data_IF_700679789643
#
_entry.id   IF_700679789643
#
_cell.length_a   1.000
_cell.length_b   1.000
_cell.length_c   1.000
_cell.angle_alpha   90.00
_cell.angle_beta   90.00
_cell.angle_gamma   90.00
#
_symmetry.space_group_name_H-M   'P 1'
#
loop_
_entity.id
_entity.type
_entity.pdbx_description
1 polymer ?
#
# COMPACT_ATOMS: atom_id res chain seq x y z
N UNK A 1 -2.32 7.73 31.89
CA UNK A 1 -3.03 6.61 30.64
C UNK A 1 -3.14 7.08 29.22
N UNK A 2 -2.03 6.87 28.41
CA UNK A 2 -2.88 6.92 26.86
C UNK A 2 -3.90 6.61 26.56
N UNK A 3 -4.92 7.57 26.03
CA UNK A 3 -6.23 6.98 25.01
C UNK A 3 -5.16 6.13 24.07
N UNK A 4 -6.21 5.12 23.58
CA UNK A 4 -5.59 4.03 23.11
C UNK A 4 -7.05 4.52 22.01
N UNK A 5 -7.14 4.41 20.21
CA UNK A 5 -7.41 4.05 19.30
C UNK A 5 -8.63 2.63 19.09
N UNK A 6 -9.98 2.92 18.92
CA UNK A 6 -10.26 1.52 18.65
C UNK A 6 -9.20 0.47 17.30
N UNK A 7 -8.88 1.31 16.76
CA UNK A 7 -7.71 0.59 15.38
C UNK A 7 -6.64 0.40 16.54
N UNK A 8 -5.90 0.54 17.04
CA UNK A 8 -4.93 0.65 17.85
C UNK A 8 -4.93 -0.50 19.32
N UNK A 9 -6.35 -0.40 19.48
CA UNK A 9 -7.01 -1.67 20.59
C UNK A 9 -7.01 -2.88 20.16
N UNK A 10 -7.68 -2.77 18.90
CA UNK A 10 -8.12 -4.28 17.90
C UNK A 10 -7.02 -4.55 17.11
N UNK A 11 -6.07 -3.89 16.99
CA UNK A 11 -4.71 -4.40 16.39
C UNK A 11 -3.88 -5.06 17.32
N UNK A 12 -3.86 -4.69 18.42
CA UNK A 12 -3.10 -5.42 19.30
C UNK A 12 -3.28 -6.90 20.02
N UNK A 13 -4.83 -6.26 19.97
CA UNK A 13 -5.91 -7.84 20.39
C UNK A 13 -5.49 -8.63 19.29
N UNK A 14 -5.68 -8.89 17.78
CA UNK A 14 -5.61 -9.36 16.81
C UNK A 14 -3.93 -10.06 16.92
N UNK A 15 -2.73 -9.22 17.19
CA UNK A 15 -1.81 -9.41 16.68
C UNK A 15 -1.07 -10.55 18.10
N UNK A 16 -2.05 -10.78 19.26
CA UNK A 16 -2.11 -11.47 20.54
C UNK A 16 -2.95 -12.90 20.27
N UNK A 17 -3.05 -12.96 19.30
CA UNK A 17 -4.10 -14.61 18.51
C UNK A 17 -5.06 -14.31 19.63
N UNK A 18 -6.29 -13.37 19.27
CA UNK A 18 -7.21 -12.85 19.57
C UNK A 18 -8.02 -12.48 18.49
N UNK A 19 -9.69 -13.05 18.15
CA UNK A 19 -10.41 -12.64 17.70
C UNK A 19 -11.74 -11.88 18.43
N UNK A 20 -12.31 -11.03 17.67
CA UNK A 20 -13.04 -10.55 18.11
C UNK A 20 -14.35 -11.26 17.88
N UNK A 21 -15.63 -11.15 19.10
CA UNK A 21 -16.30 -11.61 19.12
C UNK A 21 -17.82 -11.03 19.26
N UNK A 22 -18.02 -9.64 19.50
CA UNK A 22 -18.60 -9.03 19.69
C UNK A 22 -17.84 -7.21 19.75
N UNK A 23 -18.66 -6.26 19.75
CA UNK A 23 -17.94 -5.10 20.25
C UNK A 23 -19.13 -3.57 20.04
N UNK A 24 -19.42 -3.16 21.00
CA UNK A 24 -20.28 -1.84 20.98
C UNK A 24 -19.78 -0.90 21.71
N UNK A 25 -20.28 0.78 21.29
CA UNK A 25 -20.04 1.88 21.83
C UNK A 25 -21.28 1.83 22.56
N UNK A 26 -20.62 2.55 24.35
CA UNK A 26 -21.80 3.13 25.21
C UNK A 26 -20.92 3.75 26.13
N UNK A 27 -21.86 5.11 25.78
CA UNK A 27 -20.84 6.37 26.33
C UNK A 27 -19.70 6.83 26.02
N UNK A 28 -19.36 6.71 24.74
CA UNK A 28 -18.19 7.10 24.25
C UNK A 28 -17.06 6.47 24.71
N UNK A 29 -17.70 5.16 25.42
CA UNK A 29 -16.31 4.21 25.62
C UNK A 29 -16.73 2.93 24.69
N UNK A 30 -15.76 1.91 24.20
CA UNK A 30 -15.51 0.98 23.65
C UNK A 30 -15.27 -0.36 24.65
N UNK A 31 -16.60 -1.03 24.22
CA UNK A 31 -16.64 -2.41 24.73
C UNK A 31 -16.46 -3.72 23.47
N UNK A 32 -15.96 -4.32 23.95
CA UNK A 32 -15.57 -5.93 23.18
C UNK A 32 -15.52 -6.57 24.08
N UNK A 33 -15.98 -8.01 23.28
CA UNK A 33 -15.77 -9.35 23.94
C UNK A 33 -14.60 -9.78 22.71
N UNK A 34 -13.89 -11.03 22.92
CA UNK A 34 -13.20 -11.47 22.22
C UNK A 34 -12.77 -12.90 22.57
N UNK A 35 -12.15 -14.13 22.32
CA UNK A 35 -12.05 -15.37 22.34
C UNK A 35 -10.26 -15.57 21.40
N UNK A 36 -9.40 -15.73 22.30
CA UNK A 36 -8.16 -16.37 22.13
C UNK A 36 -8.13 -17.43 21.23
N UNK A 37 -8.01 -17.59 19.55
CA UNK A 37 -8.09 -18.69 18.71
C UNK A 37 -6.88 -19.13 18.22
N UNK A 38 -5.38 -18.33 18.51
CA UNK A 38 -4.39 -18.50 17.87
C UNK A 38 -3.29 -17.96 19.10
N UNK A 39 -1.97 -18.61 18.41
CA UNK A 39 -0.69 -17.60 19.11
C UNK A 39 -0.74 -16.29 19.00
N UNK A 40 0.31 -15.34 19.30
CA UNK A 40 0.69 -14.16 19.38
C UNK A 40 1.94 -14.00 18.08
N UNK A 41 1.98 -13.09 17.09
CA UNK A 41 2.36 -12.99 16.11
C UNK A 41 3.02 -11.95 16.65
N UNK A 42 4.17 -11.98 16.84
CA UNK A 42 5.25 -10.75 16.56
C UNK A 42 6.46 -10.33 15.44
N UNK A 43 6.15 -9.62 14.22
CA UNK A 43 6.66 -8.90 13.94
C UNK A 43 8.48 -8.96 14.55
N UNK A 44 9.94 -9.73 13.68
CA UNK A 44 11.00 -9.50 14.31
C UNK A 44 11.42 -8.24 13.87
N UNK A 45 10.97 -7.44 12.93
CA UNK A 45 11.35 -5.99 12.73
C UNK A 45 10.48 -4.74 12.54
N UNK A 46 9.34 -4.44 13.55
CA UNK A 46 8.36 -3.75 14.17
C UNK A 46 8.95 -2.65 13.85
N UNK A 47 8.54 -1.61 12.70
CA UNK A 47 8.69 0.01 12.50
C UNK A 47 7.22 0.45 13.98
N UNK A 48 7.79 1.26 15.15
CA UNK A 48 7.03 2.14 15.73
C UNK A 48 6.81 3.41 15.53
N UNK A 49 7.95 4.00 14.83
CA UNK A 49 8.00 5.65 14.19
C UNK A 49 6.78 6.11 13.17
N UNK A 50 6.94 7.29 12.70
CA UNK A 50 6.11 7.67 11.69
C UNK A 50 6.66 7.46 10.69
N UNK A 51 8.19 7.28 10.32
CA UNK A 51 8.52 6.20 8.95
C UNK A 51 8.37 4.69 9.29
N UNK A 52 8.14 4.32 8.45
CA UNK A 52 7.90 2.80 8.42
C UNK A 52 8.54 2.12 6.84
N UNK A 53 9.37 1.23 6.94
CA UNK A 53 9.76 0.70 5.71
C UNK A 53 9.07 -0.91 5.44
N UNK A 54 8.30 -0.80 4.53
CA UNK A 54 7.34 -1.79 3.95
C UNK A 54 8.29 -2.59 2.63
N UNK A 55 8.27 -4.38 3.14
CA UNK A 55 9.10 -5.30 2.32
C UNK A 55 8.23 -5.16 0.51
N UNK A 56 8.90 -5.52 -0.31
CA UNK A 56 8.73 -5.37 -1.63
C UNK A 56 9.51 -5.64 -2.52
N UNK A 57 9.06 -6.29 -3.56
CA UNK A 57 9.78 -6.49 -4.83
C UNK A 57 10.39 -5.70 -5.40
N UNK A 58 11.75 -5.98 -5.81
CA UNK A 58 12.38 -5.62 -6.74
C UNK A 58 12.80 -5.62 -7.95
N UNK A 59 14.25 -5.37 -8.25
CA UNK A 59 14.59 -5.89 -9.73
C UNK A 59 15.31 -7.38 -9.44
N UNK A 60 15.15 -8.07 -9.91
CA UNK A 60 15.77 -9.48 -9.60
C UNK A 60 15.56 -10.22 -9.00
N UNK A 61 14.08 -9.92 -8.40
CA UNK A 61 13.05 -10.55 -7.06
C UNK A 61 13.75 -10.30 -5.79
N UNK A 62 15.16 -9.17 -5.78
CA UNK A 62 15.67 -8.70 -4.23
C UNK A 62 14.46 -8.20 -3.51
N UNK A 63 14.01 -8.27 -2.03
CA UNK A 63 13.45 -7.56 -1.33
C UNK A 63 14.17 -6.43 -1.07
N UNK A 64 13.43 -4.98 -1.63
CA UNK A 64 13.39 -4.13 -1.32
C UNK A 64 12.12 -3.38 0.09
N UNK A 65 12.73 -2.73 0.86
CA UNK A 65 12.61 -2.05 2.33
C UNK A 65 11.89 -0.76 1.09
N UNK A 66 10.67 -0.20 0.92
CA UNK A 66 10.20 0.90 0.65
C UNK A 66 10.10 1.71 1.48
N UNK A 67 10.70 2.96 1.78
CA UNK A 67 10.40 3.76 2.94
C UNK A 67 8.60 4.60 2.55
N UNK A 68 7.94 5.19 3.74
CA UNK A 68 6.71 5.35 3.51
C UNK A 68 6.39 5.80 4.95
N UNK A 69 5.83 7.32 5.08
CA UNK A 69 4.60 7.67 6.26
C UNK A 69 3.70 6.59 6.60
N UNK A 70 3.90 6.58 8.03
CA UNK A 70 2.41 5.69 8.43
C UNK A 70 1.48 6.47 8.57
N UNK A 71 0.75 5.95 7.96
CA UNK A 71 -0.54 6.98 7.65
C UNK A 71 -1.80 6.27 8.60
N UNK A 72 -1.67 5.01 9.23
CA UNK A 72 -2.48 4.01 10.15
C UNK A 72 -2.16 4.24 11.11
N UNK A 73 -2.77 3.58 12.30
CA UNK A 73 -2.84 3.30 13.78
C UNK A 73 -1.57 2.30 13.99
N UNK A 74 -1.07 2.11 14.72
CA UNK A 74 0.24 0.87 15.11
C UNK A 74 -0.85 -0.11 15.01
N UNK A 75 -0.24 -1.23 14.67
CA UNK A 75 -0.89 -2.55 14.51
C UNK A 75 -2.19 -3.09 13.60
N UNK A 76 -2.35 -1.82 12.80
CA UNK A 76 -3.62 -2.03 11.91
C UNK A 76 -3.23 -3.21 11.26
N UNK A 77 -2.04 -3.43 10.68
CA UNK A 77 -1.45 -4.45 9.80
C UNK A 77 -2.40 -5.77 10.21
N UNK A 78 -2.81 -6.00 11.47
CA UNK A 78 -3.25 -7.25 11.92
C UNK A 78 -4.53 -7.45 11.50
N UNK A 79 -5.37 -6.44 11.59
CA UNK A 79 -6.78 -6.27 11.11
C UNK A 79 -7.01 -6.27 9.87
N UNK A 80 -6.54 -6.42 8.94
CA UNK A 80 -6.82 -7.01 7.60
C UNK A 80 -7.86 -7.74 7.11
N UNK A 81 -7.89 -8.99 7.56
CA UNK A 81 -9.14 -9.45 7.74
C UNK A 81 -10.47 -9.61 8.33
N UNK A 82 -10.46 -8.92 9.86
CA UNK A 82 -11.28 -8.08 10.33
C UNK A 82 -12.11 -7.27 9.11
N UNK A 83 -10.79 -6.14 8.76
CA UNK A 83 -11.75 -5.08 7.89
C UNK A 83 -12.43 -5.38 6.47
N UNK A 84 -11.78 -6.39 6.15
CA UNK A 84 -12.60 -7.24 4.72
C UNK A 84 -13.52 -8.13 4.91
N UNK A 85 -14.15 -8.34 5.98
CA UNK A 85 -15.13 -8.79 6.53
C UNK A 85 -16.48 -8.17 7.08
N UNK A 86 -16.05 -6.80 7.72
CA UNK A 86 -16.81 -5.90 7.97
C UNK A 86 -17.51 -4.64 7.47
N UNK A 87 -16.63 -4.66 6.18
CA UNK A 87 -16.16 -3.64 5.28
C UNK A 87 -16.48 -4.23 4.32
N UNK A 88 -17.66 -3.53 3.65
CA UNK A 88 -17.87 -3.49 1.78
C UNK A 88 -16.64 -2.45 0.99
N UNK A 89 -16.32 -3.49 0.37
CA UNK A 89 -15.21 -2.96 -0.69
C UNK A 89 -15.90 -1.96 -1.66
N UNK A 90 -15.31 -0.72 -1.85
CA UNK A 90 -15.61 0.49 -2.83
C UNK A 90 -14.77 -0.42 -3.95
N UNK A 91 -15.23 0.76 -5.23
CA UNK A 91 -14.42 0.63 -6.31
C UNK A 91 -12.95 0.73 -6.54
N UNK A 92 -11.96 -0.08 -6.51
CA UNK A 92 -11.12 0.17 -6.61
C UNK A 92 -10.16 -1.05 -5.49
N UNK A 93 -11.08 -1.25 -4.62
CA UNK A 93 -10.63 -3.03 -3.91
C UNK A 93 -10.36 -1.74 -2.49
N UNK A 94 -10.85 -0.53 -2.02
CA UNK A 94 -10.47 -0.17 -0.96
C UNK A 94 -11.59 0.04 0.36
N UNK A 95 -11.44 0.01 1.42
CA UNK A 95 -12.42 -0.04 2.49
C UNK A 95 -13.28 1.40 2.18
N UNK A 96 -14.36 1.59 2.38
CA UNK A 96 -15.25 2.45 3.19
C UNK A 96 -15.04 3.42 4.33
N UNK A 97 -14.55 4.27 4.51
CA UNK A 97 -14.65 4.79 6.09
C UNK A 97 -13.12 4.02 6.94
N UNK A 98 -12.41 3.27 6.39
CA UNK A 98 -11.72 2.56 6.91
C UNK A 98 -10.84 3.46 8.09
N UNK A 99 -11.12 2.83 9.46
CA UNK A 99 -11.34 4.08 10.64
C UNK A 99 -9.70 3.20 11.22
N UNK A 100 -8.99 2.22 10.57
CA UNK A 100 -7.47 2.26 10.79
C UNK A 100 -6.61 3.38 10.23
N UNK A 101 -6.78 4.35 8.97
CA UNK A 101 -6.21 5.74 8.64
C UNK A 101 -6.39 6.52 9.79
N UNK A 102 -4.82 6.88 10.29
CA UNK A 102 -5.45 8.56 11.07
C UNK A 102 -6.04 9.81 10.42
N UNK A 103 -6.40 10.30 10.96
CA UNK A 103 -7.21 11.79 10.74
C UNK A 103 -5.84 12.49 9.73
N UNK A 104 -4.51 12.85 10.24
CA UNK A 104 -3.29 13.06 9.74
C UNK A 104 -3.03 12.05 8.65
N UNK A 105 -2.92 10.98 8.51
CA UNK A 105 -2.92 9.66 7.57
C UNK A 105 -3.66 10.00 6.29
N UNK A 106 -5.30 10.65 6.90
CA UNK A 106 -5.85 10.94 5.37
C UNK A 106 -5.04 12.39 4.85
N UNK A 107 -5.16 13.21 5.41
CA UNK A 107 -4.32 14.65 4.90
C UNK A 107 -3.04 14.05 3.62
N UNK A 108 -2.25 13.73 4.64
CA UNK A 108 -0.86 13.20 3.89
C UNK A 108 -1.23 12.17 3.07
N UNK A 109 -2.40 11.48 2.62
CA UNK A 109 -2.11 10.53 1.47
C UNK A 109 -3.15 11.75 0.27
N UNK A 110 -3.65 12.32 1.03
CA UNK A 110 -4.42 13.43 0.20
C UNK A 110 -3.41 14.29 -0.66
N UNK A 111 -2.30 14.36 0.00
CA UNK A 111 -1.09 15.19 -0.33
C UNK A 111 -0.05 14.86 -1.10
N UNK A 112 -0.14 13.52 -1.30
CA UNK A 112 0.89 12.40 -1.26
C UNK A 112 2.31 12.68 -0.34
N UNK A 113 2.27 12.86 1.04
CA UNK A 113 3.28 13.36 1.90
C UNK A 113 3.43 11.91 2.27
N UNK A 114 2.77 10.85 2.55
CA UNK A 114 3.23 9.38 2.47
C UNK A 114 4.02 8.96 1.75
N UNK A 115 4.50 9.14 0.73
CA UNK A 115 5.03 8.24 -0.47
C UNK A 115 6.69 9.16 -0.38
N UNK A 116 6.52 10.93 0.27
CA UNK A 116 7.45 11.95 -0.24
C UNK A 116 8.92 10.76 0.41
N UNK A 117 9.17 9.82 1.40
CA UNK A 117 9.82 9.09 1.87
C UNK A 117 10.99 8.11 0.60
N UNK A 118 9.99 7.86 -0.23
CA UNK A 118 10.19 6.93 -1.37
C UNK A 118 11.52 7.97 -2.07
N UNK A 119 11.70 8.77 -2.12
CA UNK A 119 12.55 9.62 -2.73
C UNK A 119 13.97 8.82 -2.35
N UNK A 120 14.08 7.97 -1.00
CA UNK A 120 15.62 7.93 -0.41
C UNK A 120 15.96 6.59 -1.29
N UNK A 121 14.68 5.70 -1.59
CA UNK A 121 14.79 4.68 -2.23
C UNK A 121 15.24 4.68 -3.95
N UNK A 122 14.78 6.22 -4.67
CA UNK A 122 15.03 6.48 -5.81
C UNK A 122 16.70 7.12 -5.62
N UNK A 123 16.85 7.48 -5.11
CA UNK A 123 18.51 8.14 -4.11
C UNK A 123 19.57 7.36 -4.02
N UNK A 124 19.24 6.29 -3.61
CA UNK A 124 19.61 5.02 -3.14
C UNK A 124 19.89 4.04 -4.23
N UNK A 125 19.11 4.54 -5.94
CA UNK A 125 19.19 3.50 -7.07
C UNK A 125 18.32 2.44 -7.02
N UNK A 126 17.73 1.92 -5.63
CA UNK A 126 16.78 0.49 -5.56
C UNK A 126 15.63 1.10 -6.57
N UNK A 127 15.22 2.42 -6.55
CA UNK A 127 13.77 2.52 -7.16
C UNK A 127 14.36 3.79 -8.37
N UNK A 128 13.39 4.03 -9.57
CA UNK A 128 13.49 5.00 -10.49
C UNK A 128 12.21 5.30 -10.29
N UNK A 129 12.18 7.02 -10.78
CA UNK A 129 11.06 8.07 -11.07
C UNK A 129 9.58 7.34 -11.79
N UNK A 130 10.13 7.35 -12.66
CA UNK A 130 8.95 6.36 -13.27
C UNK A 130 9.07 4.68 -13.92
N UNK A 131 8.19 4.02 -13.33
CA UNK A 131 8.13 2.91 -13.01
C UNK A 131 7.07 2.03 -12.40
N UNK A 132 6.66 0.65 -12.87
CA UNK A 132 5.92 0.09 -12.22
C UNK A 132 5.58 -0.14 -10.32
N UNK A 133 4.53 -0.37 -10.05
CA UNK A 133 4.85 -0.01 -8.62
C UNK A 133 5.39 -1.16 -7.92
N UNK A 134 6.05 -0.78 -6.96
CA UNK A 134 7.25 -1.70 -5.65
C UNK A 134 5.47 -2.42 -5.28
N UNK A 135 5.44 -4.05 -5.56
CA UNK A 135 4.36 -4.76 -4.73
C UNK A 135 4.39 -5.73 -3.54
N UNK A 136 4.03 -6.02 -3.04
CA UNK A 136 4.21 -6.80 -1.60
C UNK A 136 3.85 -8.25 -2.19
N UNK A 137 4.57 -9.25 -1.26
CA UNK A 137 4.46 -10.46 -1.79
C UNK A 137 2.90 -11.15 -2.15
N UNK A 138 1.53 -10.72 -1.32
CA UNK A 138 0.53 -10.61 -1.44
C UNK A 138 -0.07 -10.57 -2.71
N UNK A 139 -0.14 -9.53 -3.03
CA UNK A 139 -0.26 -8.69 -4.38
C UNK A 139 0.65 -8.94 -5.74
N UNK A 140 1.63 -9.51 -5.22
CA UNK A 140 3.10 -10.09 -6.70
C UNK A 140 1.90 -11.32 -6.86
N UNK A 141 1.80 -11.67 -5.84
CA UNK A 141 1.45 -13.39 -6.19
C UNK A 141 -0.11 -13.41 -7.17
N UNK A 142 -0.77 -12.42 -7.38
CA UNK A 142 -1.98 -12.73 -7.80
C UNK A 142 -1.76 -11.77 -9.33
N UNK A 143 -0.67 -11.77 -9.62
CA UNK A 143 -0.52 -11.26 -10.95
C UNK A 143 -0.11 -12.88 -12.12
N UNK A 144 -0.37 -12.37 -13.05
CA UNK A 144 0.61 -13.62 -14.46
C UNK A 144 1.79 -13.61 -13.89
N UNK A 145 2.11 -15.07 -14.53
CA UNK A 145 3.44 -15.24 -14.52
C UNK A 145 4.60 -14.49 -15.03
N UNK A 146 4.35 -14.67 -16.46
CA UNK A 146 4.65 -13.60 -17.75
C UNK A 146 5.09 -12.07 -17.15
N UNK A 147 4.12 -11.29 -16.31
CA UNK A 147 4.22 -10.17 -15.69
C UNK A 147 5.18 -10.38 -14.60
N UNK A 148 4.82 -11.26 -13.62
CA UNK A 148 6.34 -11.24 -12.87
C UNK A 148 7.12 -11.62 -13.07
N UNK A 149 8.11 -12.34 -14.29
CA UNK A 149 8.86 -12.38 -14.46
C UNK A 149 9.40 -10.48 -15.93
N UNK A 150 8.46 -10.46 -16.47
CA UNK A 150 9.08 -8.80 -16.87
C UNK A 150 9.51 -7.83 -15.78
N UNK A 151 8.42 -7.70 -14.77
CA UNK A 151 8.32 -6.88 -13.94
C UNK A 151 9.74 -7.23 -12.98
N UNK A 152 10.33 -8.35 -12.83
CA UNK A 152 11.92 -8.67 -11.98
C UNK A 152 12.93 -8.09 -12.76
N UNK A 153 12.72 -7.63 -14.02
CA UNK A 153 13.79 -7.08 -15.44
C UNK A 153 13.78 -6.01 -15.19
N UNK A 154 12.80 -4.87 -14.44
CA UNK A 154 13.41 -3.22 -14.28
C UNK A 154 13.21 -3.11 -12.83
N UNK A 155 13.66 -1.77 -12.60
CA UNK A 155 13.38 -1.59 -11.45
C UNK A 155 12.32 -0.89 -11.25
N UNK A 156 12.00 -1.27 -9.80
CA UNK A 156 10.30 -0.23 -9.69
C UNK A 156 10.30 0.86 -9.43
N UNK A 157 9.02 1.51 -9.91
CA UNK A 157 8.80 3.00 -10.05
C UNK A 157 8.18 3.80 -8.72
N UNK A 158 8.21 5.13 -8.23
CA UNK A 158 7.82 5.90 -7.90
C UNK A 158 6.55 6.50 -8.60
N UNK A 159 6.65 6.61 -9.69
CA UNK A 159 5.42 7.26 -10.67
C UNK A 159 4.86 5.80 -11.26
N UNK A 160 4.16 5.01 -10.91
CA UNK A 160 3.40 3.97 -11.56
C UNK A 160 2.25 4.36 -13.17
N UNK A 161 2.82 3.53 -14.19
CA UNK A 161 1.88 3.82 -15.40
C UNK A 161 0.53 3.40 -15.46
N UNK A 162 0.11 3.72 -13.97
CA UNK A 162 -1.40 3.41 -13.68
C UNK A 162 -1.85 5.07 -13.48
N UNK A 163 -1.43 5.89 -13.31
CA UNK A 163 -1.65 7.09 -12.58
C UNK A 163 -1.58 8.13 -14.63
N UNK A 164 -1.01 6.98 -15.53
CA UNK A 164 -1.00 7.45 -17.39
C UNK A 164 -2.48 6.99 -17.71
N UNK A 165 -2.87 5.60 -17.54
CA UNK A 165 -3.83 4.73 -17.89
C UNK A 165 -5.11 4.65 -17.24
N UNK A 166 -4.94 5.06 -15.79
CA UNK A 166 -6.05 5.13 -14.64
C UNK A 166 -6.90 3.77 -14.71
N UNK A 167 -6.70 2.85 -15.08
CA UNK A 167 -6.93 1.39 -14.65
C UNK A 167 -8.23 0.91 -13.10
N UNK A 168 -9.24 0.59 -13.79
CA UNK A 168 -10.74 -0.16 -12.54
C UNK A 168 -9.74 -1.50 -12.04
N UNK A 169 -9.96 -2.51 -13.01
CA UNK A 169 -9.60 -3.82 -12.86
C UNK A 169 -8.22 -3.97 -12.42
N UNK A 170 -8.22 -5.10 -11.58
CA UNK A 170 -6.79 -5.80 -11.77
C UNK A 170 -6.37 -6.27 -13.27
N UNK A 171 -6.80 -6.84 -13.86
CA UNK A 171 -6.32 -7.26 -14.97
C UNK A 171 -6.17 -5.99 -16.23
N UNK A 172 -6.79 -4.70 -15.78
CA UNK A 172 -6.26 -4.07 -16.99
C UNK A 172 -5.35 -3.22 -15.75
N UNK A 173 -5.16 -2.83 -14.73
CA UNK A 173 -3.64 -2.40 -13.96
C UNK A 173 -2.73 -3.53 -14.65
N UNK A 174 -2.86 -4.44 -14.70
CA UNK A 174 -1.72 -5.47 -15.10
C UNK A 174 -1.41 -5.69 -16.87
N UNK A 175 -2.26 -5.07 -17.58
CA UNK A 175 -1.95 -4.48 -19.01
C UNK A 175 -1.36 -3.26 -19.09
N UNK A 176 -1.80 -2.59 -17.91
CA UNK A 176 -1.44 -0.77 -18.43
C UNK A 176 0.11 -1.29 -17.71
N UNK A 177 0.63 -1.91 -17.08
CA UNK A 177 2.06 -2.16 -16.15
C UNK A 177 2.50 -2.81 -17.83
N UNK A 178 2.10 -3.95 -18.44
CA UNK A 178 2.62 -4.56 -19.12
C UNK A 178 2.86 -3.99 -20.56
N UNK A 179 1.96 -2.52 -20.82
CA UNK A 179 2.34 -1.93 -22.09
C UNK A 179 3.89 -1.36 -21.71
N UNK A 180 3.27 -0.36 -20.41
CA UNK A 180 4.99 -0.07 -20.25
C UNK A 180 6.37 -0.33 -20.24
N UNK A 181 5.84 -1.91 -19.55
CA UNK A 181 7.12 -2.75 -19.68
C UNK A 181 7.91 -2.74 -20.97
N UNK A 182 7.15 -3.15 -21.82
CA UNK A 182 7.17 -3.72 -23.93
C UNK A 182 8.01 -2.22 -23.82
N UNK A 183 7.09 -1.01 -23.70
CA UNK A 183 7.58 0.23 -24.45
C UNK A 183 9.11 0.34 -23.94
N UNK A 184 8.95 0.76 -22.55
CA UNK A 184 10.26 0.87 -21.95
C UNK A 184 11.48 -0.23 -22.03
N UNK A 185 11.52 -1.44 -22.47
CA UNK A 185 12.10 -2.49 -23.13
C UNK A 185 12.75 -1.70 -24.55
N UNK A 186 12.02 -1.20 -25.36
CA UNK A 186 12.08 -0.63 -26.93
C UNK A 186 13.21 0.70 -26.67
N UNK A 187 12.53 1.30 -25.59
CA UNK A 187 12.97 2.81 -25.91
C UNK A 187 13.04 3.14 -24.25
N UNK A 188 13.98 3.04 -23.70
CA UNK A 188 13.89 3.04 -21.97
C UNK A 188 13.38 4.61 -21.66
N UNK A 189 14.13 5.79 -22.52
CA UNK A 189 13.86 7.12 -21.81
C UNK A 189 12.54 7.82 -22.30
N UNK A 190 12.58 7.36 -23.38
CA UNK A 190 11.91 8.08 -24.28
C UNK A 190 10.47 7.59 -23.37
N UNK A 191 10.24 6.02 -22.94
CA UNK A 191 8.82 6.02 -22.42
C UNK A 191 8.85 6.43 -20.77
N UNK A 192 10.36 6.62 -20.61
CA UNK A 192 9.68 7.08 -19.02
C UNK A 192 9.60 8.54 -19.03
N UNK A 193 10.28 9.59 -20.08
CA UNK A 193 9.74 10.95 -20.05
C UNK A 193 8.12 11.04 -20.69
N UNK A 194 8.06 10.51 -21.64
CA UNK A 194 6.21 10.19 -21.86
C UNK A 194 5.42 9.98 -20.85
N UNK A 195 5.79 8.81 -20.45
CA UNK A 195 4.79 8.68 -18.76
C UNK A 195 5.02 9.26 -17.71
N UNK A 196 5.97 10.22 -17.76
CA UNK A 196 6.36 11.01 -16.55
C UNK A 196 5.35 12.30 -16.78
N UNK A 197 5.57 13.29 -17.88
CA UNK A 197 4.50 14.04 -18.63
C UNK A 197 2.87 13.62 -18.38
N UNK A 198 2.84 12.48 -18.92
CA UNK A 198 1.26 12.01 -18.91
C UNK A 198 1.02 11.96 -17.22
N UNK A 199 1.72 11.46 -16.61
CA UNK A 199 1.39 11.36 -15.25
C UNK A 199 1.16 12.54 -14.33
N UNK A 200 2.67 13.36 -14.48
CA UNK A 200 2.34 14.45 -13.70
C UNK A 200 0.73 15.47 -14.49
N UNK A 201 0.76 15.31 -16.13
CA UNK A 201 -0.53 16.32 -16.07
C UNK A 201 -1.61 15.30 -15.49
N UNK A 202 -1.87 14.35 -15.78
CA UNK A 202 -3.30 13.95 -15.29
C UNK A 202 -3.27 13.75 -13.80
N UNK A 203 -2.25 13.91 -12.67
CA UNK A 203 -2.25 13.68 -11.36
C UNK A 203 -2.33 15.70 -11.29
N UNK A 204 -1.79 16.35 -11.47
CA UNK A 204 -2.36 17.92 -11.47
C UNK A 204 -3.97 18.47 -12.03
N UNK A 205 -4.26 17.73 -13.19
CA UNK A 205 -5.22 18.39 -13.69
C UNK A 205 -6.34 17.84 -13.94
N UNK A 206 -6.24 16.27 -14.06
CA UNK A 206 -7.07 15.40 -13.20
C UNK A 206 -7.38 14.76 -12.46
N UNK A 207 -7.04 15.41 -11.35
CA UNK A 207 -6.87 14.91 -10.34
C UNK A 207 -6.49 13.28 -10.03
N UNK A 208 -6.09 12.98 -10.65
CA UNK A 208 -5.29 11.19 -10.84
C UNK A 208 -5.01 10.96 -9.22
N UNK A 209 -5.51 10.32 -8.45
CA UNK A 209 -5.04 9.56 -7.15
C UNK A 209 -5.32 8.65 -7.15
N UNK A 210 -3.88 7.42 -6.26
CA UNK A 210 -4.83 6.38 -6.00
C UNK A 210 -5.25 5.96 -5.34
N UNK A 211 -6.91 6.07 -5.88
CA UNK A 211 -8.30 5.86 -4.91
C UNK A 211 -8.07 5.12 -4.20
#
# INVERSE_FOLDING_TARGET
NRVMSRAETLGRLYSCGFELIDEKFIDQQFYFAARKIDIPVFDASPTYGPLIKLKRYGKNGEILGVYKMRTMHPFSEYLQAYVYEKSQLQEGGKFKDDFRVTSSGKLMRKFWIDELPMILNVLKGEMKIVGVRPLSEHYFNLYTDELKEQRLKSKPGLIPPFYVDMPITLEEIMASEMRYLKAHEKHPLLTDINYFFKAFYNILFKKARSK
#
